data_IF_775249706493
#
_entry.id   IF_775249706493
#
_cell.length_a   1.000
_cell.length_b   1.000
_cell.length_c   1.000
_cell.angle_alpha   90.00
_cell.angle_beta   90.00
_cell.angle_gamma   90.00
#
_symmetry.space_group_name_H-M   'P 1'
#
loop_
_entity.id
_entity.type
_entity.pdbx_description
1 polymer ?
#
# COMPACT_ATOMS: atom_id res chain seq x y z
N UNK A 1 -23.21 -52.07 17.29
CA UNK A 1 -21.76 -51.69 17.89
C UNK A 1 -21.02 -51.41 17.18
N UNK A 2 -20.21 -52.36 16.65
CA UNK A 2 -19.01 -52.69 15.15
C UNK A 2 -19.28 -51.28 14.52
N UNK A 3 -20.50 -51.21 13.94
CA UNK A 3 -20.60 -49.98 12.42
C UNK A 3 -20.78 -48.36 13.49
N UNK A 4 -20.92 -48.60 14.65
CA UNK A 4 -20.79 -46.91 15.37
C UNK A 4 -19.72 -46.55 15.72
N UNK A 5 -18.59 -47.46 16.28
CA UNK A 5 -17.02 -47.72 16.07
C UNK A 5 -16.57 -46.74 14.89
N UNK A 6 -17.40 -47.95 13.93
CA UNK A 6 -16.31 -47.24 12.47
C UNK A 6 -16.61 -46.05 12.21
N UNK A 7 -17.95 -45.73 12.05
CA UNK A 7 -18.43 -44.27 11.73
C UNK A 7 -17.41 -42.76 12.46
N UNK A 8 -17.61 -43.47 13.94
CA UNK A 8 -16.79 -42.50 15.13
C UNK A 8 -15.40 -42.54 14.40
N UNK A 9 -15.01 -43.13 14.16
CA UNK A 9 -13.34 -43.43 14.12
C UNK A 9 -13.70 -42.39 12.36
N UNK A 10 -14.04 -42.72 11.44
CA UNK A 10 -13.95 -42.18 10.45
C UNK A 10 -14.27 -40.63 10.41
N UNK A 11 -15.12 -40.07 11.40
CA UNK A 11 -15.37 -38.24 11.99
C UNK A 11 -14.56 -38.45 11.89
N UNK A 12 -13.56 -38.96 13.73
CA UNK A 12 -12.58 -38.39 14.24
C UNK A 12 -11.12 -38.07 13.17
N UNK A 13 -11.28 -39.21 12.53
CA UNK A 13 -9.99 -39.02 11.36
C UNK A 13 -10.11 -37.93 10.35
N UNK A 14 -11.37 -37.71 9.97
CA UNK A 14 -12.02 -36.52 8.95
C UNK A 14 -11.59 -35.40 9.90
N UNK A 15 -12.23 -34.87 11.09
CA UNK A 15 -11.43 -33.69 12.24
C UNK A 15 -10.52 -33.62 12.09
N UNK A 16 -9.28 -34.31 12.02
CA UNK A 16 -8.27 -34.49 12.60
C UNK A 16 -7.55 -34.01 11.23
N UNK A 17 -7.53 -34.29 10.00
CA UNK A 17 -7.16 -33.93 8.79
C UNK A 17 -8.06 -32.94 8.26
N UNK A 18 -9.20 -31.79 8.81
CA UNK A 18 -9.35 -30.78 8.78
C UNK A 18 -8.88 -29.79 9.76
N UNK A 19 -7.98 -30.11 10.68
CA UNK A 19 -7.47 -29.41 11.98
C UNK A 19 -5.94 -29.12 11.23
N UNK A 20 -5.68 -30.22 10.91
CA UNK A 20 -4.13 -29.92 10.12
C UNK A 20 -4.50 -28.87 9.18
N UNK A 21 -5.15 -29.45 7.75
CA UNK A 21 -5.52 -28.25 7.24
C UNK A 21 -5.39 -26.73 7.29
N UNK A 22 -6.56 -26.54 8.21
CA UNK A 22 -6.45 -25.20 8.99
C UNK A 22 -5.41 -24.59 9.49
N UNK A 23 -5.09 -25.22 10.28
CA UNK A 23 -3.38 -24.58 11.23
C UNK A 23 -2.54 -24.56 10.02
N UNK A 24 -1.96 -25.21 9.03
CA UNK A 24 -1.59 -24.78 7.77
C UNK A 24 -1.42 -23.79 7.32
N UNK A 25 -3.12 -23.12 7.22
CA UNK A 25 -4.05 -22.00 6.15
C UNK A 25 -3.54 -20.84 6.70
N UNK A 26 -3.67 -21.47 8.59
CA UNK A 26 -3.47 -19.96 9.73
C UNK A 26 -2.68 -19.70 9.45
N UNK A 27 -1.34 -20.47 9.52
CA UNK A 27 0.02 -20.01 9.16
C UNK A 27 0.41 -19.30 7.88
N UNK A 28 0.31 -19.54 7.01
CA UNK A 28 0.04 -19.29 5.34
C UNK A 28 -0.61 -18.21 5.62
N UNK A 29 -1.60 -18.11 6.29
CA UNK A 29 -2.40 -16.51 6.03
C UNK A 29 -1.70 -15.66 6.90
N UNK A 30 -1.24 -15.83 7.81
CA UNK A 30 -0.22 -15.14 8.67
C UNK A 30 0.81 -14.54 8.35
N UNK A 31 1.48 -15.52 7.16
CA UNK A 31 2.85 -15.13 6.50
C UNK A 31 2.55 -14.43 5.10
N UNK A 32 1.51 -14.81 4.39
CA UNK A 32 1.08 -13.82 3.44
C UNK A 32 0.63 -12.17 4.26
N UNK A 33 0.15 -11.94 5.14
CA UNK A 33 -0.15 -10.71 5.95
C UNK A 33 1.38 -9.96 5.86
N UNK A 34 2.18 -10.47 6.76
CA UNK A 34 3.31 -9.86 6.93
C UNK A 34 4.13 -9.65 5.51
N UNK A 35 4.16 -10.81 4.54
CA UNK A 35 4.70 -10.06 3.35
C UNK A 35 4.16 -9.31 2.59
N UNK A 36 2.85 -9.20 2.73
CA UNK A 36 1.87 -8.14 2.28
C UNK A 36 1.84 -6.39 2.74
N UNK A 37 2.10 -6.81 4.23
CA UNK A 37 2.96 -5.53 5.22
C UNK A 37 4.00 -4.82 4.48
N UNK A 38 5.12 -6.11 4.51
CA UNK A 38 6.43 -5.20 4.04
C UNK A 38 6.59 -4.97 2.51
N UNK A 39 6.15 -5.98 1.61
CA UNK A 39 5.76 -5.15 0.21
C UNK A 39 5.15 -3.64 0.01
N UNK A 40 3.58 -3.40 1.05
CA UNK A 40 3.54 -2.46 1.04
C UNK A 40 4.06 -1.18 1.79
N UNK A 41 4.98 -1.42 2.60
CA UNK A 41 6.15 -0.50 3.54
C UNK A 41 7.15 -0.25 1.74
N UNK A 42 7.63 -1.03 1.19
CA UNK A 42 8.74 -0.94 0.32
C UNK A 42 7.80 -0.33 -0.79
N UNK A 43 6.78 -0.52 -1.36
CA UNK A 43 6.35 0.65 -2.12
C UNK A 43 6.42 2.04 -2.00
N UNK A 44 5.52 1.68 -1.01
CA UNK A 44 5.50 3.39 0.17
C UNK A 44 6.97 4.64 0.12
N UNK A 45 7.89 3.80 0.44
CA UNK A 45 9.20 3.85 0.54
C UNK A 45 9.90 4.19 -1.21
N UNK A 46 9.17 3.90 -1.79
CA UNK A 46 9.97 4.00 -3.49
C UNK A 46 9.14 5.23 -4.03
N UNK A 47 7.72 5.08 -3.52
CA UNK A 47 6.75 6.57 -4.13
C UNK A 47 7.53 7.62 -3.57
N UNK A 48 7.64 7.81 -2.15
CA UNK A 48 8.36 8.95 -1.60
C UNK A 48 9.27 8.96 -1.94
N UNK A 49 10.39 8.11 -2.71
CA UNK A 49 11.31 8.13 -3.11
C UNK A 49 11.43 8.95 -4.80
N UNK A 50 10.74 8.59 -5.44
CA UNK A 50 10.45 8.82 -6.78
C UNK A 50 9.87 10.39 -6.24
N UNK A 51 8.68 10.89 -5.53
CA UNK A 51 8.08 12.28 -5.48
C UNK A 51 9.58 13.27 -5.30
N UNK A 52 10.43 12.75 -4.27
CA UNK A 52 11.71 13.02 -3.85
C UNK A 52 12.56 13.73 -5.13
N UNK A 53 12.74 12.45 -6.10
CA UNK A 53 13.07 12.85 -7.25
C UNK A 53 12.71 13.78 -8.10
N UNK A 54 11.39 13.51 -8.16
CA UNK A 54 11.13 14.44 -8.95
C UNK A 54 10.87 15.74 -9.03
N UNK A 55 10.69 16.07 -7.39
CA UNK A 55 11.02 17.72 -7.13
C UNK A 55 12.42 18.49 -7.63
N UNK A 56 13.56 17.05 -6.88
CA UNK A 56 14.98 17.51 -7.00
C UNK A 56 15.13 17.90 -8.89
N UNK A 57 14.28 16.87 -10.13
CA UNK A 57 13.88 17.36 -11.20
C UNK A 57 13.69 18.46 -11.57
N UNK A 58 12.85 18.84 -11.18
CA UNK A 58 11.75 20.48 -10.83
C UNK A 58 12.95 21.57 -10.75
N UNK A 59 13.20 21.01 -9.76
CA UNK A 59 14.25 22.57 -9.43
C UNK A 59 15.61 22.36 -10.01
N UNK A 60 16.00 21.79 -11.09
CA UNK A 60 17.13 21.43 -11.88
C UNK A 60 16.61 21.99 -13.16
N UNK A 61 15.77 21.46 -13.92
CA UNK A 61 14.96 22.06 -14.80
C UNK A 61 14.66 23.43 -14.72
N UNK A 62 13.93 24.28 -13.47
CA UNK A 62 13.74 26.14 -13.37
C UNK A 62 14.97 26.20 -13.66
N UNK A 63 16.26 25.32 -12.29
CA UNK A 63 17.35 26.53 -12.65
C UNK A 63 18.13 26.23 -13.68
N UNK A 64 18.26 25.21 -14.69
CA UNK A 64 18.84 25.35 -15.69
C UNK A 64 18.38 26.24 -16.86
N UNK A 65 17.60 27.02 -16.46
CA UNK A 65 17.03 27.99 -17.35
C UNK A 65 15.87 27.34 -18.85
N UNK A 66 15.84 26.00 -19.15
CA UNK A 66 15.48 25.63 -20.24
C UNK A 66 14.08 25.04 -20.13
N UNK A 67 13.17 26.22 -19.59
CA UNK A 67 11.94 25.79 -19.54
C UNK A 67 11.84 25.86 -20.74
N UNK A 68 11.16 25.19 -21.44
CA UNK A 68 10.02 25.05 -23.06
C UNK A 68 8.82 25.58 -22.18
N UNK A 69 8.02 26.51 -23.05
CA UNK A 69 6.58 27.13 -22.67
C UNK A 69 5.59 26.21 -22.28
N UNK A 70 5.95 24.80 -22.47
CA UNK A 70 4.81 24.01 -21.99
C UNK A 70 5.21 23.77 -20.48
N UNK A 71 6.62 23.61 -20.10
CA UNK A 71 6.77 23.16 -18.55
C UNK A 71 6.29 24.19 -17.91
N UNK A 72 7.02 25.45 -18.20
CA UNK A 72 6.42 26.49 -17.11
C UNK A 72 4.96 26.79 -17.12
N UNK A 73 4.01 26.05 -17.60
CA UNK A 73 2.41 26.15 -17.76
C UNK A 73 1.83 25.04 -16.88
N UNK A 74 2.70 23.91 -16.96
CA UNK A 74 2.41 22.42 -16.10
C UNK A 74 3.03 22.88 -14.50
N UNK A 75 4.67 24.20 -14.51
CA UNK A 75 4.83 24.55 -12.75
C UNK A 75 3.51 25.71 -12.70
N UNK A 76 2.59 26.50 -13.15
CA UNK A 76 1.40 26.96 -12.60
C UNK A 76 0.86 26.40 -12.61
N UNK A 77 0.21 25.58 -13.26
CA UNK A 77 -0.59 24.77 -12.53
C UNK A 77 -0.52 23.77 -11.53
N UNK A 78 1.06 23.57 -11.02
CA UNK A 78 1.34 22.95 -9.75
C UNK A 78 1.28 23.70 -8.50
N UNK A 79 1.61 25.11 -9.32
CA UNK A 79 1.53 26.06 -8.06
C UNK A 79 0.29 26.58 -7.69
N UNK A 80 -0.68 26.85 -8.60
CA UNK A 80 -2.15 27.04 -8.17
C UNK A 80 -2.40 26.15 -7.50
N UNK A 81 -2.19 24.70 -7.82
CA UNK A 81 -2.80 23.19 -6.90
C UNK A 81 -2.36 23.63 -5.21
N UNK A 82 -1.02 24.43 -5.38
CA UNK A 82 -0.56 24.05 -3.75
C UNK A 82 -1.04 25.38 -3.37
N UNK A 83 -1.87 26.85 -3.50
CA UNK A 83 -2.45 27.79 -3.23
C UNK A 83 -3.57 26.89 -2.87
N UNK A 84 -4.16 26.44 -3.59
CA UNK A 84 -5.79 25.69 -3.18
C UNK A 84 -5.76 25.35 -1.76
N UNK A 85 -4.28 24.45 -1.68
CA UNK A 85 -4.36 23.35 -0.87
C UNK A 85 -3.99 24.37 0.91
N UNK A 86 -3.64 25.56 0.20
CA UNK A 86 -3.03 26.65 1.56
C UNK A 86 -4.09 27.34 2.08
N UNK A 87 -4.82 27.97 0.96
CA UNK A 87 -6.51 28.45 1.39
C UNK A 87 -7.02 27.29 1.60
N UNK A 88 -7.42 25.87 1.42
CA UNK A 88 -7.80 25.15 2.17
C UNK A 88 -7.76 24.87 3.68
N UNK A 89 -5.92 24.78 4.37
CA UNK A 89 -5.72 24.17 5.46
C UNK A 89 -5.57 26.14 6.06
N UNK A 90 -5.93 27.00 5.46
CA UNK A 90 -6.24 28.41 6.09
C UNK A 90 -7.56 28.43 6.75
N UNK A 91 -8.43 28.18 5.78
CA UNK A 91 -9.96 27.84 6.32
C UNK A 91 -9.93 27.07 7.09
N UNK A 92 -9.40 26.24 7.24
CA UNK A 92 -9.89 24.89 8.72
C UNK A 92 -9.20 25.77 10.20
N UNK A 93 -8.29 26.52 9.68
CA UNK A 93 -7.64 26.87 10.99
C UNK A 93 -8.03 28.68 11.73
N UNK A 94 -8.81 29.19 10.19
CA UNK A 94 -9.70 29.89 10.69
C UNK A 94 -11.17 29.66 10.67
N UNK A 95 -11.79 28.55 11.30
CA UNK A 95 -12.85 28.03 11.43
C UNK A 95 -12.78 27.67 13.47
#
# INVERSE_FOLDING_TARGET
MADLETQLKAVHDKLQQLLRQYQVLQKENLQLKTDLQQAKQVVKTREDKVQQLQEQLDIVQISTGNLNGTEKKALEKRIDGYLKEIEKCLSLLNA
#
